data_IF_668842887447
#
_entry.id   IF_668842887447
#
_cell.length_a   1.000
_cell.length_b   1.000
_cell.length_c   1.000
_cell.angle_alpha   90.00
_cell.angle_beta   90.00
_cell.angle_gamma   90.00
#
_symmetry.space_group_name_H-M   'P 1'
#
loop_
_entity.id
_entity.type
_entity.pdbx_description
1 polymer ?
#
# COMPACT_ATOMS: atom_id res chain seq x y z
N UNK A 1 9.19 -23.34 0.51
CA UNK A 1 9.52 -24.09 -0.71
C UNK A 1 10.07 -22.90 -1.56
N UNK A 2 11.19 -22.67 -1.84
CA UNK A 2 11.21 -21.39 -2.95
C UNK A 2 11.16 -21.98 -4.32
N UNK A 3 9.99 -21.45 -5.00
CA UNK A 3 9.84 -21.97 -6.23
C UNK A 3 10.64 -21.27 -7.62
N UNK A 4 11.94 -21.82 -8.01
CA UNK A 4 12.76 -21.11 -8.99
C UNK A 4 12.45 -20.96 -9.89
N UNK A 5 12.12 -20.06 -10.30
CA UNK A 5 11.79 -19.24 -11.83
C UNK A 5 13.18 -19.40 -12.63
N UNK A 6 12.72 -20.40 -13.88
CA UNK A 6 13.64 -21.23 -14.75
C UNK A 6 13.90 -19.55 -15.69
N UNK A 7 14.86 -18.98 -15.96
CA UNK A 7 14.91 -18.27 -17.32
C UNK A 7 15.67 -18.66 -18.23
N UNK A 8 15.09 -18.51 -19.66
CA UNK A 8 15.80 -19.34 -21.10
C UNK A 8 17.19 -18.43 -21.06
N UNK A 9 18.06 -17.41 -20.26
CA UNK A 9 19.05 -16.87 -20.64
C UNK A 9 19.67 -16.74 -19.06
N UNK A 10 21.29 -16.51 -19.58
CA UNK A 10 22.02 -16.18 -18.34
C UNK A 10 21.72 -15.33 -17.50
N UNK A 11 21.93 -14.77 -16.44
CA UNK A 11 22.08 -14.07 -15.42
C UNK A 11 22.72 -13.77 -14.88
N UNK A 12 23.22 -12.19 -13.97
CA UNK A 12 24.88 -12.14 -13.99
C UNK A 12 24.20 -12.19 -12.20
N UNK A 13 25.50 -12.69 -11.48
CA UNK A 13 25.36 -13.18 -10.43
C UNK A 13 25.05 -12.05 -8.95
N UNK A 14 24.28 -11.75 -7.99
CA UNK A 14 24.19 -10.96 -7.37
C UNK A 14 25.15 -9.79 -6.58
N UNK A 15 26.32 -10.77 -6.48
CA UNK A 15 27.09 -10.07 -6.19
C UNK A 15 27.97 -8.76 -6.70
N UNK A 16 27.33 -8.55 -8.38
CA UNK A 16 27.81 -7.51 -9.43
C UNK A 16 26.66 -6.28 -8.64
N UNK A 17 26.11 -6.56 -8.24
CA UNK A 17 25.18 -5.25 -7.16
C UNK A 17 25.54 -5.01 -5.90
N UNK A 18 26.17 -3.93 -5.65
CA UNK A 18 25.75 -3.98 -3.94
C UNK A 18 25.05 -2.58 -3.79
N UNK A 19 23.78 -2.85 -3.71
CA UNK A 19 22.98 -1.78 -2.91
C UNK A 19 22.94 -1.21 -1.67
N UNK A 20 22.57 -0.08 -1.74
CA UNK A 20 22.42 0.66 -0.07
C UNK A 20 20.97 0.11 -0.27
N UNK A 21 20.77 0.72 1.52
CA UNK A 21 19.95 0.38 1.61
C UNK A 21 18.20 1.52 0.75
N UNK A 22 16.96 1.14 0.66
CA UNK A 22 16.17 2.47 0.61
C UNK A 22 16.05 3.19 1.43
N UNK A 23 15.82 4.76 1.28
CA UNK A 23 15.71 5.65 2.12
C UNK A 23 14.74 5.86 1.88
N UNK A 24 13.99 6.74 3.20
CA UNK A 24 12.99 8.07 2.87
C UNK A 24 13.30 9.47 3.38
N UNK A 25 12.95 9.88 2.09
CA UNK A 25 13.51 11.20 2.27
C UNK A 25 12.30 11.86 2.66
N UNK A 26 12.78 12.46 3.97
CA UNK A 26 12.03 13.47 4.81
C UNK A 26 12.18 14.99 5.04
N UNK A 27 11.31 15.87 5.41
CA UNK A 27 11.58 17.29 5.20
C UNK A 27 13.25 17.30 6.04
N UNK A 28 13.47 16.51 6.93
CA UNK A 28 14.38 17.34 7.93
C UNK A 28 15.93 16.15 7.82
N UNK A 29 15.67 14.34 7.38
CA UNK A 29 16.64 14.35 6.66
C UNK A 29 16.43 12.65 6.11
N UNK A 30 17.35 12.10 5.29
CA UNK A 30 17.08 10.88 4.66
C UNK A 30 17.33 9.86 5.82
N UNK A 31 16.23 8.80 5.80
CA UNK A 31 15.88 7.88 6.80
C UNK A 31 16.32 6.67 6.41
N UNK A 32 16.59 5.50 6.75
CA UNK A 32 16.71 3.85 6.09
C UNK A 32 15.24 3.64 6.03
N UNK A 33 14.94 2.96 4.90
CA UNK A 33 13.24 2.51 5.02
C UNK A 33 13.03 1.31 6.23
N UNK A 34 12.20 1.52 6.74
CA UNK A 34 12.06 0.58 7.89
C UNK A 34 11.21 -1.04 7.13
N UNK A 35 11.48 -2.00 7.90
CA UNK A 35 10.82 -3.23 7.54
C UNK A 35 8.92 -3.10 7.71
N UNK A 36 8.95 -2.41 8.72
CA UNK A 36 7.71 -2.30 8.92
C UNK A 36 7.44 -0.81 8.98
N UNK A 37 6.34 -0.21 8.32
CA UNK A 37 6.24 1.26 7.92
C UNK A 37 4.73 1.65 8.63
N UNK A 38 4.95 2.79 9.53
CA UNK A 38 3.52 3.09 10.56
C UNK A 38 3.51 4.45 9.87
N UNK A 39 2.50 4.84 10.17
CA UNK A 39 2.20 6.56 9.59
C UNK A 39 1.88 6.63 8.61
N UNK A 40 1.58 5.89 7.80
CA UNK A 40 1.39 6.17 6.26
C UNK A 40 -0.35 6.23 6.36
N UNK A 41 -0.94 7.52 5.75
CA UNK A 41 -2.39 7.49 5.15
C UNK A 41 -2.34 7.98 3.93
N UNK A 42 -3.71 7.71 3.42
CA UNK A 42 -3.82 7.85 1.99
C UNK A 42 -3.74 9.07 1.61
N UNK A 43 -2.85 10.08 2.23
CA UNK A 43 -2.88 11.29 1.37
C UNK A 43 -0.85 11.53 1.77
N UNK A 44 -0.45 10.72 2.47
CA UNK A 44 0.63 10.66 2.19
C UNK A 44 1.52 10.53 0.94
N UNK A 45 2.49 10.96 1.35
CA UNK A 45 3.76 10.71 -0.14
C UNK A 45 4.55 10.00 0.59
N UNK A 46 5.23 8.94 -0.07
CA UNK A 46 6.81 8.11 0.23
C UNK A 46 7.68 8.51 -0.72
N UNK A 47 8.89 9.19 -0.35
CA UNK A 47 9.52 9.91 -1.63
C UNK A 47 10.88 8.67 -1.00
N UNK A 48 10.97 7.53 -1.67
CA UNK A 48 12.45 6.77 -2.18
C UNK A 48 13.48 7.19 -3.01
N UNK A 49 14.55 6.77 -2.33
CA UNK A 49 15.53 6.78 -2.76
C UNK A 49 16.87 5.77 -2.45
N UNK A 50 17.49 5.51 -3.47
CA UNK A 50 18.89 4.56 -2.69
C UNK A 50 19.84 4.37 -4.14
N UNK A 51 20.99 4.37 -3.35
CA UNK A 51 22.19 3.79 -4.35
C UNK A 51 22.71 2.76 -4.76
N UNK A 52 23.36 2.65 -5.28
CA UNK A 52 23.65 1.38 -6.29
C UNK A 52 24.85 1.58 -6.88
N UNK A 53 25.29 0.10 -6.27
CA UNK A 53 27.14 0.11 -7.04
C UNK A 53 27.11 -0.97 -8.17
N UNK A 54 27.34 -0.66 -9.58
CA UNK A 54 27.25 -2.04 -10.26
C UNK A 54 28.40 -2.19 -10.99
N UNK A 55 28.94 -3.36 -10.90
CA UNK A 55 30.50 -3.91 -11.70
C UNK A 55 29.59 -4.14 -12.93
N UNK A 56 29.73 -3.00 -14.16
CA UNK A 56 28.88 -3.57 -15.02
C UNK A 56 29.91 -4.31 -16.15
N UNK A 57 31.28 -4.51 -16.42
CA UNK A 57 31.96 -5.57 -16.77
C UNK A 57 31.94 -7.23 -16.11
N UNK A 58 31.76 -7.03 -14.71
CA UNK A 58 31.91 -8.61 -14.50
C UNK A 58 29.75 -8.84 -14.95
N UNK A 59 28.87 -7.99 -14.92
CA UNK A 59 27.47 -8.51 -15.46
C UNK A 59 27.22 -8.70 -16.43
N UNK A 60 28.59 -7.91 -17.54
CA UNK A 60 28.18 -8.04 -19.56
C UNK A 60 28.58 -9.49 -19.46
N UNK A 61 30.11 -9.80 -18.15
CA UNK A 61 30.72 -11.43 -18.71
C UNK A 61 29.75 -12.41 -18.21
N UNK A 62 29.21 -12.57 -17.08
CA UNK A 62 27.94 -13.30 -16.52
C UNK A 62 26.96 -13.08 -17.36
N UNK A 63 26.44 -12.45 -17.97
CA UNK A 63 25.05 -12.34 -19.09
C UNK A 63 25.86 -13.17 -20.17
N UNK A 64 26.78 -12.89 -20.69
CA UNK A 64 27.35 -12.83 -22.11
C UNK A 64 26.32 -12.10 -23.22
N UNK A 65 26.90 -10.74 -22.51
CA UNK A 65 26.81 -9.66 -23.38
C UNK A 65 28.00 -9.34 -23.71
N UNK A 66 27.70 -8.69 -24.89
CA UNK A 66 28.65 -7.28 -25.60
C UNK A 66 28.82 -5.90 -24.95
N UNK A 67 29.48 -5.44 -25.23
CA UNK A 67 30.05 -3.76 -24.80
C UNK A 67 28.93 -3.13 -25.54
N UNK A 68 28.34 -3.42 -26.58
CA UNK A 68 27.42 -2.21 -27.33
C UNK A 68 25.82 -2.31 -26.60
N UNK A 69 25.77 -2.93 -25.97
CA UNK A 69 24.44 -3.47 -25.26
C UNK A 69 24.23 -2.31 -24.08
N UNK A 70 22.88 -1.71 -24.21
CA UNK A 70 22.65 -0.48 -23.72
C UNK A 70 21.59 -1.01 -22.23
N UNK A 71 22.31 -0.97 -21.27
CA UNK A 71 22.17 -1.23 -19.83
C UNK A 71 20.80 -0.14 -19.45
N UNK A 72 19.63 -0.78 -18.57
CA UNK A 72 19.06 -0.01 -17.59
C UNK A 72 19.39 -0.36 -16.22
N UNK A 73 19.19 0.47 -15.27
CA UNK A 73 18.63 0.60 -14.00
C UNK A 73 17.72 1.22 -13.86
N UNK A 74 16.70 -0.40 -13.34
CA UNK A 74 15.29 0.36 -12.93
C UNK A 74 14.68 -0.14 -11.59
N UNK A 75 13.98 0.49 -10.78
CA UNK A 75 13.47 0.38 -9.57
C UNK A 75 11.54 0.71 -10.20
N UNK A 76 11.13 -0.56 -9.49
CA UNK A 76 9.57 -0.59 -9.66
C UNK A 76 8.37 -0.98 -7.96
N UNK A 77 7.71 -0.60 -7.92
CA UNK A 77 7.16 -1.16 -6.72
C UNK A 77 5.98 -1.71 -7.21
N UNK A 78 4.92 -2.94 -6.68
CA UNK A 78 4.02 -3.15 -6.36
C UNK A 78 2.62 -3.30 -4.78
N UNK A 79 2.02 -3.31 -4.66
CA UNK A 79 1.48 -3.68 -3.67
C UNK A 79 0.53 -4.62 -3.91
N UNK A 80 0.03 -5.55 -3.31
CA UNK A 80 -0.57 -6.78 -3.22
C UNK A 80 -2.24 -6.41 -3.22
N UNK A 81 -2.58 -5.36 -1.74
CA UNK A 81 -3.64 -5.11 -1.86
C UNK A 81 -4.46 -4.45 -2.37
N UNK A 82 -3.38 -3.66 -2.93
CA UNK A 82 -4.40 -2.82 -4.34
C UNK A 82 -4.32 -3.60 -5.47
N UNK A 83 -3.55 -4.17 -5.73
CA UNK A 83 -2.99 -5.09 -7.18
C UNK A 83 -2.38 -4.10 -8.17
N UNK A 84 -1.81 -3.11 -7.52
CA UNK A 84 -1.31 -1.62 -8.32
C UNK A 84 0.34 -2.31 -8.40
N UNK A 85 0.83 -2.36 -9.68
CA UNK A 85 2.77 -1.57 -9.93
C UNK A 85 2.81 -1.12 -11.01
N UNK A 86 3.79 -0.31 -10.29
CA UNK A 86 4.27 0.32 -11.20
C UNK A 86 5.67 0.96 -11.49
N UNK A 87 6.32 1.84 -12.29
CA UNK A 87 7.55 2.34 -12.43
C UNK A 87 7.92 2.99 -11.14
N UNK A 88 8.94 2.95 -10.56
CA UNK A 88 9.38 4.31 -9.51
C UNK A 88 10.21 4.93 -10.13
N UNK A 89 11.65 4.72 -10.80
CA UNK A 89 12.82 5.18 -11.57
C UNK A 89 13.33 3.92 -12.47
N UNK A 90 14.27 4.73 -13.39
CA UNK A 90 14.62 4.18 -14.31
C UNK A 90 15.98 4.91 -14.83
N UNK A 91 16.94 4.44 -14.40
CA UNK A 91 18.31 5.24 -15.52
C UNK A 91 18.97 4.43 -15.95
N UNK A 92 19.36 5.21 -17.49
CA UNK A 92 20.36 4.38 -18.05
C UNK A 92 21.89 3.98 -17.38
N UNK A 93 22.14 3.10 -17.97
CA UNK A 93 24.09 2.97 -17.18
C UNK A 93 24.88 3.16 -18.16
N UNK A 94 26.03 4.29 -17.74
CA UNK A 94 26.87 4.83 -19.12
C UNK A 94 27.59 3.09 -19.49
N UNK A 95 28.58 3.72 -20.51
CA UNK A 95 29.05 2.72 -20.96
C UNK A 95 30.34 2.69 -20.71
N UNK A 96 30.97 2.57 -18.84
CA UNK A 96 31.89 2.96 -18.20
C UNK A 96 32.49 1.47 -18.45
N UNK A 97 33.54 1.66 -18.53
CA UNK A 97 34.86 0.31 -18.23
C UNK A 97 34.81 -0.05 -17.11
N UNK A 98 34.15 0.43 -15.97
CA UNK A 98 33.99 0.13 -14.79
C UNK A 98 32.79 -0.16 -13.67
N UNK A 99 32.97 0.49 -12.58
CA UNK A 99 31.74 -0.03 -11.86
C UNK A 99 31.09 1.34 -11.64
N UNK A 100 29.92 1.43 -11.80
CA UNK A 100 29.00 2.81 -11.87
C UNK A 100 28.01 3.46 -10.63
N UNK A 101 28.03 3.97 -10.23
CA UNK A 101 27.23 4.43 -9.13
C UNK A 101 25.70 4.60 -9.52
N UNK A 102 24.85 4.49 -9.29
CA UNK A 102 23.61 4.86 -9.85
C UNK A 102 22.67 5.40 -8.71
N UNK A 103 21.94 6.44 -8.59
CA UNK A 103 21.15 7.11 -7.83
C UNK A 103 19.53 6.25 -8.54
N UNK A 104 18.46 5.72 -7.70
CA UNK A 104 16.92 5.40 -8.18
C UNK A 104 16.46 6.39 -7.14
N UNK A 105 15.83 7.37 -7.71
CA UNK A 105 14.87 7.77 -6.67
C UNK A 105 13.59 7.88 -7.29
N UNK A 106 11.80 8.21 -6.53
CA UNK A 106 11.07 8.36 -6.96
C UNK A 106 9.81 8.43 -6.01
N UNK A 107 8.78 8.44 -6.21
CA UNK A 107 7.47 8.87 -5.39
C UNK A 107 6.17 7.86 -5.26
N UNK A 108 5.74 7.13 -3.90
CA UNK A 108 4.73 6.91 -4.30
C UNK A 108 3.59 7.33 -3.12
N UNK A 109 2.38 7.39 -3.84
CA UNK A 109 1.29 7.82 -2.93
C UNK A 109 1.11 6.96 -2.40
N UNK A 110 0.47 7.19 -0.98
CA UNK A 110 -0.14 6.32 0.08
C UNK A 110 -1.47 5.40 -0.39
N UNK A 111 -2.24 6.48 -0.55
CA UNK A 111 -3.13 5.78 -1.81
C UNK A 111 -3.42 4.59 -2.84
N UNK A 112 -2.05 4.28 -3.26
CA UNK A 112 -2.08 3.42 -4.10
C UNK A 112 -1.37 2.29 -2.99
N UNK A 113 -0.70 2.31 -2.36
CA UNK A 113 -0.48 1.09 -1.84
C UNK A 113 -1.13 0.39 -0.29
N UNK A 114 -1.52 -0.68 -0.17
CA UNK A 114 -2.17 -1.34 1.49
C UNK A 114 -1.14 -2.97 1.38
N UNK A 115 -1.57 -2.90 2.29
CA UNK A 115 -0.67 -3.98 3.65
C UNK A 115 0.82 -3.88 3.23
N UNK A 116 1.04 -4.44 1.87
CA UNK A 116 2.63 -4.62 1.70
C UNK A 116 2.96 -3.87 0.41
N UNK A 117 4.23 -3.36 0.32
CA UNK A 117 4.73 -2.58 -0.49
C UNK A 117 6.24 -3.43 -0.67
N UNK A 118 6.00 -3.77 -1.80
CA UNK A 118 7.41 -5.13 -2.81
C UNK A 118 7.82 -3.71 -3.78
N UNK A 119 9.25 -3.17 -3.50
CA UNK A 119 10.07 -2.28 -4.32
C UNK A 119 11.29 -3.70 -4.87
N UNK A 120 10.72 -3.59 -6.05
CA UNK A 120 12.16 -4.25 -6.97
C UNK A 120 12.86 -3.39 -7.80
N UNK A 121 14.18 -3.92 -7.05
CA UNK A 121 15.58 -3.27 -8.03
C UNK A 121 15.93 -3.97 -8.63
N UNK A 122 16.11 -3.29 -10.13
CA UNK A 122 16.29 -4.68 -11.75
C UNK A 122 17.46 -4.09 -12.64
N UNK A 123 18.55 -4.31 -13.16
CA UNK A 123 19.24 -4.35 -14.12
C UNK A 123 18.43 -5.20 -15.31
N UNK A 124 18.07 -4.00 -16.41
CA UNK A 124 17.69 -4.34 -17.52
C UNK A 124 18.58 -4.34 -18.56
N UNK A 125 18.44 -5.18 -19.70
CA UNK A 125 18.82 -4.78 -21.09
C UNK A 125 18.14 -4.10 -21.61
N UNK A 126 18.62 -3.01 -22.33
CA UNK A 126 17.83 -1.76 -22.51
C UNK A 126 17.32 -1.91 -24.28
N UNK A 127 18.49 -2.29 -25.16
CA UNK A 127 18.27 -2.63 -26.60
C UNK A 127 18.61 -4.11 -27.01
N UNK A 128 18.55 -4.68 -28.27
CA UNK A 128 18.88 -5.69 -28.33
C UNK A 128 20.64 -5.83 -28.89
N UNK A 129 21.19 -7.02 -28.62
CA UNK A 129 22.55 -7.42 -28.96
C UNK A 129 22.88 -7.09 -30.27
N UNK A 130 23.63 -6.59 -30.78
CA UNK A 130 24.35 -7.15 -32.06
C UNK A 130 24.41 -8.66 -32.93
N UNK A 131 25.05 -9.32 -31.71
CA UNK A 131 25.09 -10.37 -31.35
C UNK A 131 24.79 -11.14 -30.44
N UNK A 132 24.38 -12.49 -30.76
CA UNK A 132 23.67 -13.22 -29.44
C UNK A 132 24.63 -14.66 -28.99
N UNK A 133 25.35 -14.90 -28.25
CA UNK A 133 25.80 -15.96 -27.87
C UNK A 133 25.01 -16.79 -27.35
N UNK A 134 25.12 -18.14 -26.92
CA UNK A 134 24.29 -19.42 -26.22
C UNK A 134 23.73 -19.09 -24.88
N UNK A 135 22.14 -18.53 -24.91
CA UNK A 135 21.92 -18.78 -24.28
C UNK A 135 21.59 -17.00 -23.16
N UNK A 136 22.23 -16.46 -24.04
CA UNK A 136 22.09 -14.89 -23.95
C UNK A 136 21.27 -14.39 -24.14
N UNK A 137 20.48 -13.20 -23.18
CA UNK A 137 19.18 -12.51 -23.26
C UNK A 137 19.27 -11.54 -24.93
N UNK A 138 17.83 -11.79 -25.73
CA UNK A 138 17.38 -11.59 -26.97
C UNK A 138 16.85 -10.31 -26.82
N UNK A 139 16.09 -9.83 -25.98
CA UNK A 139 14.81 -8.73 -26.31
C UNK A 139 15.12 -7.82 -25.01
N UNK A 140 14.94 -6.36 -25.40
CA UNK A 140 14.93 -5.76 -24.51
C UNK A 140 14.08 -5.88 -23.25
N UNK A 141 14.39 -5.29 -22.03
CA UNK A 141 13.55 -5.60 -21.23
C UNK A 141 13.88 -6.78 -20.06
N UNK A 142 14.66 -7.86 -21.01
CA UNK A 142 15.07 -8.75 -19.72
C UNK A 142 15.69 -8.41 -18.53
N UNK A 143 15.16 -9.07 -17.58
CA UNK A 143 15.96 -9.08 -16.90
C UNK A 143 17.04 -9.21 -16.27
N UNK A 144 18.39 -8.90 -16.25
CA UNK A 144 19.71 -9.29 -15.78
C UNK A 144 20.08 -9.99 -14.28
N UNK A 145 19.42 -9.07 -13.62
CA UNK A 145 19.82 -8.87 -12.04
C UNK A 145 18.48 -8.43 -11.42
N UNK A 146 18.10 -8.92 -10.49
CA UNK A 146 17.04 -8.49 -9.96
C UNK A 146 17.29 -8.68 -7.97
N UNK A 147 16.86 -7.78 -7.15
CA UNK A 147 16.52 -8.32 -5.98
C UNK A 147 14.87 -7.47 -5.53
N UNK A 148 14.57 -7.70 -4.84
CA UNK A 148 13.11 -7.64 -3.78
C UNK A 148 13.11 -7.17 -2.53
N UNK A 149 12.70 -5.77 -2.08
CA UNK A 149 12.26 -5.51 -0.45
C UNK A 149 11.21 -5.70 -0.66
N UNK A 150 10.84 -5.99 0.60
CA UNK A 150 9.87 -5.86 0.83
C UNK A 150 9.31 -5.43 2.36
N UNK A 151 8.61 -4.45 2.29
CA UNK A 151 8.29 -3.85 4.28
C UNK A 151 6.33 -4.06 3.86
N UNK A 152 6.13 -4.58 5.21
CA UNK A 152 4.94 -4.82 5.56
C UNK A 152 4.43 -3.03 5.87
N UNK A 153 3.31 -2.74 5.58
CA UNK A 153 2.28 -1.83 6.04
C UNK A 153 2.34 -2.08 7.23
N UNK A 154 2.04 -1.18 8.47
CA UNK A 154 1.68 -1.60 9.72
C UNK A 154 -0.13 -0.52 9.55
N UNK A 155 -1.03 -1.50 9.73
CA UNK A 155 -2.36 -1.73 9.53
C UNK A 155 -3.05 -0.91 10.80
N UNK A 156 -2.50 -0.69 11.81
CA UNK A 156 -2.67 -0.34 12.62
C UNK A 156 -3.34 1.22 12.51
N UNK A 157 -2.84 2.36 11.34
CA UNK A 157 -3.53 3.21 11.09
C UNK A 157 -3.98 3.04 9.89
N UNK A 158 -5.57 3.03 9.91
CA UNK A 158 -6.56 2.53 8.59
C UNK A 158 -6.08 3.42 7.28
N UNK A 159 -5.86 2.61 6.39
CA UNK A 159 -6.17 2.94 4.63
C UNK A 159 -6.98 3.50 4.53
N UNK A 160 -7.64 4.16 5.11
CA UNK A 160 -8.93 4.51 4.51
C UNK A 160 -9.40 5.82 3.79
N UNK A 161 -9.81 5.48 2.51
CA UNK A 161 -9.81 6.47 1.34
C UNK A 161 -10.54 7.65 1.75
N UNK A 162 -9.49 9.17 2.13
CA UNK A 162 -10.39 10.17 2.81
C UNK A 162 -10.20 10.85 1.91
N UNK A 163 -10.99 12.29 1.72
CA UNK A 163 -11.77 13.07 0.39
C UNK A 163 -12.07 14.13 0.87
N UNK A 164 -11.70 15.10 1.26
CA UNK A 164 -12.08 16.22 1.37
C UNK A 164 -13.23 17.45 0.41
N UNK A 165 -14.58 17.35 0.63
CA UNK A 165 -15.46 17.50 -0.17
C UNK A 165 -16.64 19.19 0.70
N UNK A 166 -16.78 19.61 0.22
CA UNK A 166 -17.91 20.85 -0.12
C UNK A 166 -19.29 20.41 0.10
N UNK A 167 -19.70 20.48 1.39
CA UNK A 167 -20.83 19.26 1.54
C UNK A 167 -21.76 20.36 1.05
N UNK A 168 -22.07 21.03 1.04
CA UNK A 168 -23.00 22.58 0.51
C UNK A 168 -23.07 22.58 -1.15
N UNK A 169 -22.38 22.12 -2.08
CA UNK A 169 -22.24 21.61 -3.63
C UNK A 169 -23.22 20.34 -3.93
N UNK A 170 -23.40 19.83 -3.07
CA UNK A 170 -23.93 18.24 -3.55
C UNK A 170 -25.16 17.88 -2.86
N UNK A 171 -25.68 16.86 -2.79
CA UNK A 171 -26.74 15.93 -2.79
C UNK A 171 -26.39 15.11 -1.25
N UNK A 172 -25.60 16.18 -0.85
CA UNK A 172 -25.59 15.24 0.84
C UNK A 172 -27.06 16.24 1.68
N UNK A 173 -27.38 14.92 2.51
CA UNK A 173 -28.25 14.61 3.24
C UNK A 173 -28.01 15.53 4.59
N UNK A 174 -27.19 16.18 4.85
CA UNK A 174 -26.80 17.64 5.98
C UNK A 174 -25.43 18.10 5.48
N UNK A 175 -25.79 19.49 5.12
CA UNK A 175 -24.02 20.08 4.76
C UNK A 175 -23.78 20.58 5.99
N UNK A 176 -24.52 20.36 7.25
CA UNK A 176 -23.50 21.08 8.56
C UNK A 176 -22.54 19.76 8.95
N UNK A 177 -23.20 18.39 8.52
CA UNK A 177 -21.96 17.14 9.33
C UNK A 177 -20.57 17.34 8.67
N UNK A 178 -19.40 16.78 9.82
CA UNK A 178 -18.43 17.43 9.66
C UNK A 178 -17.37 16.41 8.77
N UNK A 179 -18.40 14.77 8.65
CA UNK A 179 -17.76 14.13 7.21
C UNK A 179 -19.15 12.81 7.43
N UNK A 180 -18.64 11.85 6.43
CA UNK A 180 -19.76 10.93 6.21
C UNK A 180 -18.82 9.73 5.36
N UNK A 181 -19.22 8.62 5.79
CA UNK A 181 -19.22 7.40 5.13
C UNK A 181 -19.56 6.96 4.00
N UNK A 182 -19.15 6.99 2.82
CA UNK A 182 -19.77 6.71 1.40
C UNK A 182 -19.20 5.20 1.29
N UNK A 183 -20.34 4.26 1.60
CA UNK A 183 -20.12 3.08 1.12
C UNK A 183 -21.54 2.35 0.99
N UNK A 184 -21.14 0.99 0.01
CA UNK A 184 -22.33 0.31 -0.37
C UNK A 184 -22.53 -1.32 0.21
N UNK A 185 -23.44 -1.52 0.93
CA UNK A 185 -23.48 -2.42 1.66
C UNK A 185 -24.15 -3.84 1.13
N UNK A 186 -24.51 -3.72 -0.38
CA UNK A 186 -24.44 -4.51 -1.20
C UNK A 186 -23.07 -5.02 -2.30
N UNK A 187 -22.11 -3.96 -2.26
CA UNK A 187 -20.78 -4.33 -2.83
C UNK A 187 -19.75 -4.65 -2.32
N UNK A 188 -19.80 -5.66 -1.54
CA UNK A 188 -19.42 -6.58 -0.48
C UNK A 188 -17.50 -7.58 -1.33
N UNK A 189 -18.22 -7.59 -2.26
CA UNK A 189 -17.15 -8.33 -3.67
C UNK A 189 -16.34 -7.20 -4.26
N UNK A 190 -16.90 -6.13 -3.97
CA UNK A 190 -15.66 -4.57 -5.22
C UNK A 190 -14.63 -4.85 -3.78
N UNK A 191 -13.38 -4.47 -4.63
CA UNK A 191 -12.24 -3.69 -3.42
C UNK A 191 -12.52 -2.94 -2.74
N UNK A 192 -12.60 -3.21 -1.41
CA UNK A 192 -12.26 -2.02 -0.12
C UNK A 192 -12.25 -0.25 -0.48
N UNK A 193 -10.47 -0.13 -1.37
CA UNK A 193 -10.30 1.20 -1.95
C UNK A 193 -11.62 1.90 -2.94
N UNK A 194 -12.08 1.03 -3.35
CA UNK A 194 -12.73 1.22 -4.66
C UNK A 194 -14.48 1.77 -3.71
N UNK A 195 -15.15 0.83 -3.20
CA UNK A 195 -16.06 0.50 -2.24
C UNK A 195 -16.44 1.90 -1.28
N UNK A 196 -15.43 1.76 -0.81
CA UNK A 196 -15.52 2.63 0.47
C UNK A 196 -15.08 4.14 0.84
N UNK A 197 -15.75 4.99 0.77
CA UNK A 197 -14.64 6.32 1.27
C UNK A 197 -15.42 7.46 2.22
N UNK A 198 -14.62 8.09 3.34
CA UNK A 198 -14.57 8.65 4.04
C UNK A 198 -14.53 10.23 3.48
N UNK A 199 -15.63 10.99 3.53
CA UNK A 199 -15.87 11.87 2.98
C UNK A 199 -15.67 12.96 4.35
N UNK A 200 -14.38 14.40 4.05
CA UNK A 200 -14.39 15.67 5.28
C UNK A 200 -14.72 16.45 4.48
N UNK A 201 -15.80 17.10 5.06
CA UNK A 201 -16.27 18.66 4.70
C UNK A 201 -15.04 19.65 4.90
N UNK A 202 -15.25 20.30 3.86
CA UNK A 202 -14.20 21.71 4.04
C UNK A 202 -15.02 22.90 4.62
N UNK A 203 -16.03 22.44 5.03
CA UNK A 203 -16.89 23.94 5.80
C UNK A 203 -16.21 23.69 7.15
N UNK A 204 -15.42 22.69 8.00
CA UNK A 204 -14.93 22.58 8.53
C UNK A 204 -13.58 22.06 9.27
N UNK A 205 -12.76 23.29 8.72
CA UNK A 205 -11.30 23.61 8.49
C UNK A 205 -10.48 22.57 10.29
N UNK A 206 -11.53 22.59 11.36
CA UNK A 206 -10.68 21.68 12.63
C UNK A 206 -10.84 20.11 12.31
N UNK A 207 -12.16 19.89 11.72
CA UNK A 207 -12.37 18.22 11.09
C UNK A 207 -11.10 18.05 10.00
N UNK A 208 -10.63 18.95 8.75
CA UNK A 208 -9.90 19.06 7.69
C UNK A 208 -8.51 18.84 8.70
N UNK A 209 -8.24 19.75 9.24
CA UNK A 209 -7.01 19.49 9.68
C UNK A 209 -6.47 18.13 10.74
N UNK A 210 -7.65 17.99 11.55
CA UNK A 210 -7.49 16.79 12.11
C UNK A 210 -7.32 15.33 10.95
N UNK A 211 -7.83 15.52 10.45
CA UNK A 211 -7.89 14.13 9.09
C UNK A 211 -6.86 13.95 8.93
N UNK A 212 -6.42 15.38 8.27
CA UNK A 212 -5.05 15.23 7.37
C UNK A 212 -3.33 14.90 7.85
N UNK A 213 -3.83 14.97 9.70
CA UNK A 213 -3.21 14.46 11.12
C UNK A 213 -1.98 15.79 10.68
N UNK A 214 -2.31 16.92 10.21
CA UNK A 214 -1.46 18.22 10.42
C UNK A 214 -1.42 18.95 11.79
N UNK A 215 -1.88 18.64 12.73
CA UNK A 215 -1.82 19.32 14.07
C UNK A 215 -2.35 17.96 14.93
N UNK A 216 -0.84 17.27 15.65
CA UNK A 216 -0.96 16.60 16.54
C UNK A 216 -0.97 17.13 17.97
N UNK A 217 -2.29 17.28 18.29
CA UNK A 217 -3.18 17.86 19.35
C UNK A 217 -4.15 17.40 20.20
N UNK A 218 -4.11 17.30 21.58
CA UNK A 218 -5.81 16.69 22.16
C UNK A 218 -6.80 16.73 21.29
N UNK A 219 -7.31 17.65 20.60
CA UNK A 219 -8.99 18.11 20.23
C UNK A 219 -8.14 17.35 18.99
N UNK A 220 -7.04 16.96 17.92
CA UNK A 220 -7.61 16.50 16.63
C UNK A 220 -7.55 15.27 17.19
N UNK A 221 -6.88 14.47 18.23
CA UNK A 221 -6.73 12.84 18.10
C UNK A 221 -8.50 12.64 19.43
N UNK A 222 -9.09 13.43 19.49
CA UNK A 222 -10.50 13.68 19.88
C UNK A 222 -10.89 13.56 18.43
N UNK A 223 -11.25 14.34 17.76
CA UNK A 223 -11.79 14.48 16.40
C UNK A 223 -11.16 13.38 15.66
N UNK A 224 -10.32 12.60 15.42
CA UNK A 224 -9.89 11.16 14.76
C UNK A 224 -10.34 10.08 15.49
N UNK A 225 -10.44 10.01 16.70
CA UNK A 225 -11.38 9.04 17.56
C UNK A 225 -12.71 9.18 16.95
N UNK A 226 -13.26 10.09 17.11
CA UNK A 226 -14.82 10.07 16.72
C UNK A 226 -14.98 9.58 15.36
N UNK A 227 -13.95 10.13 14.76
CA UNK A 227 -14.49 10.22 12.76
C UNK A 227 -14.45 8.04 12.91
N UNK A 228 -13.18 8.01 13.67
CA UNK A 228 -12.74 6.53 13.67
C UNK A 228 -13.45 5.13 14.10
N UNK A 229 -14.61 6.13 15.23
CA UNK A 229 -15.76 4.93 16.04
C UNK A 229 -16.19 5.01 15.11
N UNK A 230 -16.95 6.17 14.67
CA UNK A 230 -18.17 6.09 13.57
C UNK A 230 -18.17 5.32 12.28
N UNK A 231 -17.13 5.52 11.58
CA UNK A 231 -16.73 4.89 10.39
C UNK A 231 -16.60 3.29 10.42
N UNK A 232 -16.12 2.72 12.09
CA UNK A 232 -16.22 1.48 12.35
C UNK A 232 -17.54 0.74 12.47
N UNK A 233 -18.16 1.90 13.47
CA UNK A 233 -19.80 1.93 13.54
C UNK A 233 -20.58 0.50 12.62
N UNK A 234 -20.41 2.31 11.25
CA UNK A 234 -21.35 2.22 10.75
C UNK A 234 -20.90 0.85 9.65
N UNK A 235 -19.35 0.51 9.19
CA UNK A 235 -19.21 -0.33 8.60
C UNK A 235 -19.53 -1.96 8.94
N UNK A 236 -19.39 -2.18 10.81
CA UNK A 236 -19.82 -3.19 11.23
C UNK A 236 -21.35 -3.30 11.05
N UNK A 237 -21.92 -2.24 11.88
CA UNK A 237 -23.53 -2.42 11.56
C UNK A 237 -24.16 -2.72 10.62
N UNK A 238 -23.57 -1.88 9.35
CA UNK A 238 -23.92 -2.25 8.02
C UNK A 238 -23.81 -3.56 7.34
N UNK A 239 -22.70 -4.11 7.54
CA UNK A 239 -22.86 -5.57 7.30
C UNK A 239 -23.04 -6.41 8.31
N UNK A 240 -23.62 -6.50 9.37
CA UNK A 240 -24.42 -7.27 10.48
C UNK A 240 -25.57 -7.08 9.98
N UNK A 241 -26.05 -6.07 9.39
CA UNK A 241 -27.60 -6.27 8.80
C UNK A 241 -27.63 -6.69 7.36
N UNK A 242 -26.79 -7.10 6.56
CA UNK A 242 -26.96 -7.53 5.35
C UNK A 242 -26.50 -9.29 5.64
N UNK A 243 -27.81 -10.01 4.99
CA UNK A 243 -28.29 -11.38 5.20
C UNK A 243 -26.76 -11.95 4.29
N UNK A 244 -26.57 -11.42 2.92
CA UNK A 244 -25.53 -12.35 2.24
C UNK A 244 -24.39 -11.81 2.89
N UNK A 245 -23.91 -10.96 3.49
CA UNK A 245 -22.72 -10.79 4.96
C UNK A 245 -22.23 -11.82 5.65
N UNK A 246 -24.18 -12.29 6.20
CA UNK A 246 -24.07 -13.10 7.69
C UNK A 246 -23.91 -14.59 7.12
N UNK A 247 -24.72 -15.01 5.93
CA UNK A 247 -24.11 -16.34 4.94
C UNK A 247 -23.16 -16.38 4.90
N UNK A 248 -22.56 -15.81 3.90
CA UNK A 248 -21.00 -16.16 3.61
C UNK A 248 -19.91 -15.89 4.24
N UNK A 249 -19.90 -15.51 5.83
CA UNK A 249 -19.13 -16.24 6.47
C UNK A 249 -17.85 -15.89 6.26
N UNK A 250 -17.34 -14.62 5.68
CA UNK A 250 -16.05 -14.71 5.56
C UNK A 250 -15.43 -14.77 4.26
N UNK A 251 -16.57 -15.84 3.50
CA UNK A 251 -16.47 -16.41 1.87
C UNK A 251 -16.36 -15.16 0.91
N UNK A 252 -15.20 -14.06 1.01
CA UNK A 252 -15.19 -13.19 0.31
C UNK A 252 -13.14 -12.96 -0.26
N UNK A 253 -13.49 -13.02 -1.76
CA UNK A 253 -11.89 -12.56 -1.98
C UNK A 253 -11.12 -11.72 -1.42
N UNK A 254 -10.05 -12.29 -1.31
CA UNK A 254 -9.29 -11.29 -0.78
C UNK A 254 -9.02 -9.94 -1.13
N UNK A 255 -8.87 -8.64 -0.42
CA UNK A 255 -8.99 -7.33 -0.71
C UNK A 255 -10.18 -6.85 -0.91
N UNK A 256 -11.08 -7.77 -1.15
CA UNK A 256 -12.85 -7.18 -0.95
C UNK A 256 -13.19 -6.42 0.11
N UNK A 257 -14.06 -5.93 0.10
CA UNK A 257 -14.70 -4.64 0.79
C UNK A 257 -15.60 -5.73 1.87
N UNK A 258 -16.04 -6.97 1.88
CA UNK A 258 -16.55 -7.51 2.72
C UNK A 258 -15.59 -8.79 3.38
N UNK A 259 -14.70 -8.96 2.67
CA UNK A 259 -13.24 -9.46 3.54
C UNK A 259 -12.53 -8.55 4.39
N UNK A 260 -12.25 -6.96 4.31
CA UNK A 260 -11.68 -6.38 4.90
C UNK A 260 -12.68 -5.99 6.25
N UNK A 261 -13.95 -6.35 6.40
CA UNK A 261 -14.65 -6.40 7.01
C UNK A 261 -14.75 -7.70 7.82
N UNK A 262 -14.80 -8.29 7.64
CA UNK A 262 -14.94 -9.81 8.11
C UNK A 262 -13.68 -9.87 8.78
N UNK A 263 -12.50 -9.33 8.38
CA UNK A 263 -11.30 -9.25 9.31
C UNK A 263 -11.59 -8.12 10.26
N UNK A 264 -11.53 -7.34 10.37
CA UNK A 264 -12.12 -6.26 11.21
C UNK A 264 -12.75 -6.54 12.65
N UNK A 265 -14.36 -6.99 12.13
CA UNK A 265 -14.86 -8.03 13.17
C UNK A 265 -14.52 -8.92 13.75
N UNK A 266 -13.63 -10.05 13.10
CA UNK A 266 -12.66 -10.92 13.41
C UNK A 266 -11.62 -10.33 14.74
N UNK A 267 -11.21 -9.42 14.42
CA UNK A 267 -10.02 -8.44 15.29
C UNK A 267 -10.53 -8.09 16.43
N UNK A 268 -12.05 -7.55 16.12
CA UNK A 268 -12.48 -6.86 17.53
C UNK A 268 -13.39 -8.00 18.36
N UNK A 269 -13.72 -9.03 17.77
CA UNK A 269 -14.72 -10.15 18.32
C UNK A 269 -14.01 -11.14 17.87
N UNK A 270 -13.03 -11.29 18.54
CA UNK A 270 -12.24 -12.67 18.48
C UNK A 270 -13.01 -14.08 18.68
N UNK A 271 -13.57 -14.61 18.12
CA UNK A 271 -14.45 -16.08 18.03
C UNK A 271 -15.36 -15.97 18.36
N UNK A 272 -16.28 -14.65 18.25
CA UNK A 272 -17.69 -14.79 18.41
C UNK A 272 -18.03 -15.10 16.83
N UNK A 273 -19.35 -15.73 16.38
CA UNK A 273 -19.57 -15.73 14.95
C UNK A 273 -20.62 -14.51 14.30
N UNK A 274 -20.48 -14.48 13.11
CA UNK A 274 -21.17 -13.16 12.69
C UNK A 274 -22.63 -13.46 12.79
N UNK A 275 -23.31 -14.48 12.98
CA UNK A 275 -24.39 -14.96 13.23
C UNK A 275 -25.03 -14.24 14.70
N UNK A 276 -24.22 -14.50 15.59
CA UNK A 276 -24.54 -14.00 16.78
C UNK A 276 -24.38 -12.54 17.12
N UNK A 277 -23.15 -12.14 16.54
CA UNK A 277 -22.92 -10.69 16.53
C UNK A 277 -24.05 -9.67 15.98
N UNK A 278 -24.59 -10.37 14.53
CA UNK A 278 -26.23 -10.34 13.92
C UNK A 278 -26.98 -9.43 14.96
N UNK A 279 -27.38 -10.79 15.85
CA UNK A 279 -28.52 -10.86 16.69
C UNK A 279 -28.33 -9.87 18.10
N UNK A 280 -26.81 -9.77 18.21
CA UNK A 280 -27.02 -8.67 19.50
C UNK A 280 -27.24 -7.30 19.03
N UNK A 281 -26.51 -7.35 17.76
CA UNK A 281 -26.64 -5.46 17.30
C UNK A 281 -27.97 -5.43 17.11
N UNK A 282 -28.69 -6.20 16.55
CA UNK A 282 -30.44 -6.29 16.73
C UNK A 282 -31.43 -6.00 17.36
N UNK A 283 -30.91 -6.91 18.77
CA UNK A 283 -31.96 -7.18 19.73
C UNK A 283 -30.94 -6.43 20.91
N UNK A 284 -30.14 -5.59 20.49
CA UNK A 284 -29.38 -5.09 21.90
C UNK A 284 -28.42 -4.25 21.65
N UNK A 285 -28.74 -3.16 20.66
CA UNK A 285 -27.87 -2.04 20.23
C UNK A 285 -27.37 -1.38 20.50
N UNK A 286 -27.51 -0.98 21.83
CA UNK A 286 -26.89 -0.12 23.41
C UNK A 286 -25.89 -0.76 24.21
N UNK A 287 -25.95 -2.21 23.96
CA UNK A 287 -25.05 -2.87 24.77
C UNK A 287 -23.85 -3.07 23.76
N UNK A 288 -24.54 -3.58 22.00
CA UNK A 288 -23.57 -4.08 21.29
C UNK A 288 -22.40 -2.68 20.78
N UNK A 289 -23.31 -1.59 20.87
CA UNK A 289 -22.19 0.33 20.78
C UNK A 289 -21.39 0.01 22.17
N UNK A 290 -21.53 -0.33 23.07
CA UNK A 290 -20.88 -0.15 24.00
C UNK A 290 -19.62 -0.69 24.06
N UNK A 291 -20.15 -2.41 23.78
CA UNK A 291 -18.94 -2.96 23.55
C UNK A 291 -18.04 -2.97 22.51
N UNK A 292 -18.58 -2.33 21.34
CA UNK A 292 -17.85 -2.13 19.72
C UNK A 292 -16.63 -1.19 20.52
N UNK A 293 -17.63 0.39 20.91
CA UNK A 293 -16.38 1.31 21.50
C UNK A 293 -15.77 0.93 22.53
N UNK A 294 -15.30 0.11 23.36
CA UNK A 294 -14.59 -1.03 24.50
C UNK A 294 -13.55 -1.52 23.74
N UNK A 295 -14.00 -2.34 22.58
CA UNK A 295 -12.58 -3.10 22.31
C UNK A 295 -12.38 -2.20 20.99
N UNK A 296 -12.44 -1.01 20.57
CA UNK A 296 -11.86 -0.11 19.49
C UNK A 296 -10.68 0.71 20.45
N UNK A 297 -10.59 1.07 21.81
CA UNK A 297 -10.00 1.43 22.63
C UNK A 297 -9.78 3.13 22.31
N UNK A 298 -11.01 3.34 21.92
CA UNK A 298 -11.12 5.07 21.66
C UNK A 298 -10.36 6.14 22.63
N UNK A 299 -10.04 5.31 24.29
CA UNK A 299 -9.51 7.09 24.93
C UNK A 299 -8.51 5.61 25.37
N UNK A 300 -7.79 4.96 25.23
CA UNK A 300 -6.86 4.67 25.58
C UNK A 300 -5.28 4.93 24.59
N UNK A 301 -5.08 6.08 25.13
CA UNK A 301 -3.54 6.76 25.28
C UNK A 301 -2.68 7.11 25.75
#
# INVERSE_FOLDING_TARGET
MRTATAVPYKRAATQRLTAGQWEVLTTEHPSPLPLVLSGLDYSSRLCLRREIVIDVPGLRVDCGLANDVPLLAAASWSSPGTMLRRSLASVSIADDEGTCLIELAGEVAGSDIAGALHIDTAILMAGQPSSCAPLTARHAGAVLLQERQTIQLDSSHSFFPVEVVDFSQGYWANPDAGWRLSWNVFALDQPFLGAVRLLINAAHPRVVRAASGEAPNAEASAIRSAIYFDTAKALVLGALASEEFIERDGGYAEGSCGRIIYAMIQMLFPGDGISGLAAAASQRPDHFNTDLQGRLRLFWS
#
